data_IF_676691053253
#
_entry.id   IF_676691053253
#
_cell.length_a   1.000
_cell.length_b   1.000
_cell.length_c   1.000
_cell.angle_alpha   90.00
_cell.angle_beta   90.00
_cell.angle_gamma   90.00
#
_symmetry.space_group_name_H-M   'P 1'
#
loop_
_entity.id
_entity.type
_entity.pdbx_description
1 polymer ?
#
# COMPACT_ATOMS: atom_id res chain seq x y z
N UNK A 1 23.20 9.79 9.58
CA UNK A 1 22.80 8.38 10.27
C UNK A 1 22.14 7.64 8.68
N UNK A 2 23.80 6.61 8.10
CA UNK A 2 23.56 5.53 7.43
C UNK A 2 22.43 4.74 7.97
N UNK A 3 21.36 4.77 7.30
CA UNK A 3 20.66 3.55 7.28
C UNK A 3 20.75 2.12 6.41
N UNK A 4 21.74 1.10 6.95
CA UNK A 4 21.79 -0.10 6.55
C UNK A 4 20.25 -0.45 5.87
N UNK A 5 20.41 -0.78 4.14
CA UNK A 5 19.51 -1.24 3.73
C UNK A 5 19.64 -2.85 3.89
N UNK A 6 19.24 -3.81 4.50
CA UNK A 6 19.27 -5.48 4.09
C UNK A 6 18.42 -6.04 3.07
N UNK A 7 18.62 -6.78 2.18
CA UNK A 7 17.64 -7.05 1.25
C UNK A 7 17.34 -8.71 2.19
N UNK A 8 16.17 -9.24 1.87
CA UNK A 8 15.60 -10.27 2.67
C UNK A 8 14.76 -10.89 1.42
N UNK A 9 14.61 -12.72 1.34
CA UNK A 9 13.65 -12.99 0.56
C UNK A 9 12.26 -12.16 0.74
N UNK A 10 11.32 -12.55 0.01
CA UNK A 10 9.89 -11.97 0.05
C UNK A 10 9.34 -13.02 0.97
N UNK A 11 9.34 -14.60 1.32
CA UNK A 11 8.81 -15.28 1.93
C UNK A 11 9.05 -15.25 4.01
N UNK A 12 10.24 -14.90 3.75
CA UNK A 12 10.63 -13.73 4.93
C UNK A 12 10.37 -12.35 5.86
N UNK A 13 10.01 -11.75 4.64
CA UNK A 13 9.72 -10.42 4.95
C UNK A 13 8.00 -10.61 5.01
N UNK A 14 7.06 -11.27 4.28
CA UNK A 14 5.96 -12.05 4.82
C UNK A 14 6.17 -12.50 6.02
N UNK A 15 6.70 -13.34 6.27
CA UNK A 15 6.38 -13.70 7.32
C UNK A 15 6.86 -12.89 8.78
N UNK A 16 8.05 -11.59 8.56
CA UNK A 16 8.12 -11.13 9.60
C UNK A 16 7.00 -9.55 9.78
N UNK A 17 6.02 -9.74 8.72
CA UNK A 17 4.90 -8.30 8.62
C UNK A 17 4.27 -9.03 10.04
N UNK A 18 3.66 -7.38 10.53
CA UNK A 18 2.47 -7.35 11.38
C UNK A 18 1.58 -6.36 10.77
N UNK A 19 0.07 -6.39 11.42
CA UNK A 19 -0.66 -5.37 10.99
C UNK A 19 0.32 -4.12 11.09
N UNK A 20 -0.52 -2.98 10.22
CA UNK A 20 0.08 -1.73 10.47
C UNK A 20 1.04 -1.63 9.46
N UNK A 21 1.76 -2.37 9.53
CA UNK A 21 3.20 -2.23 8.46
C UNK A 21 2.97 -1.76 6.96
N UNK A 22 4.22 -1.12 6.60
CA UNK A 22 3.95 -0.26 5.38
C UNK A 22 5.03 -1.25 4.43
N UNK A 23 4.43 -1.77 3.31
CA UNK A 23 4.93 -1.94 2.11
C UNK A 23 5.11 -1.11 0.88
N UNK A 24 5.56 -0.25 0.67
CA UNK A 24 6.48 0.61 -0.27
C UNK A 24 6.57 -0.11 -1.51
N UNK A 25 6.47 0.83 -2.86
CA UNK A 25 6.43 0.35 -4.00
C UNK A 25 7.21 1.50 -4.48
N UNK A 26 8.87 1.25 -5.46
CA UNK A 26 9.31 2.27 -6.11
C UNK A 26 9.58 1.77 -7.38
N UNK A 27 8.72 2.58 -8.35
CA UNK A 27 9.56 2.34 -10.21
C UNK A 27 10.70 2.97 -10.44
N UNK A 28 11.05 2.86 -11.70
CA UNK A 28 12.49 3.62 -11.95
C UNK A 28 11.72 4.04 -13.79
N UNK A 29 11.04 4.12 -14.14
CA UNK A 29 10.42 4.52 -15.39
C UNK A 29 10.58 5.51 -15.67
N UNK A 30 10.22 6.44 -16.73
CA UNK A 30 10.32 7.87 -16.80
C UNK A 30 8.99 8.65 -16.37
N UNK A 31 7.93 7.15 -16.54
CA UNK A 31 6.64 7.98 -16.03
C UNK A 31 6.34 7.63 -14.47
N UNK A 32 6.80 6.77 -13.75
CA UNK A 32 7.10 6.61 -12.29
C UNK A 32 7.97 7.71 -11.87
N UNK A 33 9.36 8.28 -12.37
CA UNK A 33 10.15 9.59 -11.95
C UNK A 33 8.84 10.65 -12.16
N UNK A 34 7.91 10.84 -13.02
CA UNK A 34 7.02 11.82 -12.92
C UNK A 34 6.17 11.93 -12.14
N UNK A 35 5.80 10.55 -11.72
CA UNK A 35 4.86 10.61 -10.52
C UNK A 35 5.31 11.21 -9.34
N UNK A 36 6.91 10.50 -8.78
CA UNK A 36 7.69 11.15 -7.48
C UNK A 36 8.05 12.49 -7.73
N UNK A 37 8.07 13.18 -8.91
CA UNK A 37 8.35 14.48 -8.85
C UNK A 37 7.00 15.41 -8.64
N UNK A 38 5.98 15.05 -9.04
CA UNK A 38 4.35 15.67 -9.12
C UNK A 38 3.96 15.24 -7.36
N UNK A 39 4.36 14.67 -7.02
CA UNK A 39 3.80 14.20 -5.73
C UNK A 39 5.09 14.19 -4.57
N UNK A 40 5.94 14.63 -4.53
CA UNK A 40 7.43 15.28 -4.12
C UNK A 40 7.47 14.09 -2.88
N UNK A 41 7.48 12.92 -3.69
CA UNK A 41 7.35 11.84 -2.87
C UNK A 41 8.48 10.43 -3.73
N UNK A 42 9.53 9.83 -2.89
CA UNK A 42 10.36 8.77 -3.77
C UNK A 42 9.96 7.62 -4.05
N UNK A 43 8.42 7.69 -3.62
CA UNK A 43 7.49 6.03 -3.95
C UNK A 43 6.36 6.05 -4.65
N UNK A 44 6.28 5.34 -5.20
CA UNK A 44 5.20 5.30 -6.33
C UNK A 44 3.70 4.61 -5.90
N UNK A 45 4.08 3.65 -4.87
CA UNK A 45 2.57 3.54 -4.09
C UNK A 45 2.84 2.65 -2.60
N UNK A 46 2.00 2.58 -2.04
CA UNK A 46 2.06 1.82 -0.50
C UNK A 46 0.74 0.95 -0.47
N UNK A 47 1.05 0.37 0.33
CA UNK A 47 0.13 -0.71 1.10
C UNK A 47 -0.03 -1.18 2.23
N UNK A 48 -0.64 -1.06 3.26
CA UNK A 48 -0.96 -1.30 4.91
C UNK A 48 -1.17 -3.01 4.82
N UNK A 49 -0.16 -3.25 5.77
CA UNK A 49 -0.38 -5.07 6.15
C UNK A 49 -1.45 -5.16 7.00
N UNK A 50 -1.79 -6.42 6.84
CA UNK A 50 -3.34 -6.61 7.79
C UNK A 50 -2.73 -8.67 7.97
N UNK A 51 -2.78 -8.39 8.83
CA UNK A 51 -1.96 -10.05 9.76
C UNK A 51 -2.84 -10.42 10.80
N UNK A 52 -3.50 -11.17 10.86
CA UNK A 52 -4.51 -11.54 11.72
C UNK A 52 -4.48 -13.28 11.71
N UNK A 53 -5.06 -13.38 12.74
CA UNK A 53 -4.18 -15.07 13.40
C UNK A 53 -4.71 -16.10 12.67
N UNK A 54 -5.79 -16.15 11.66
CA UNK A 54 -6.74 -17.21 11.36
C UNK A 54 -6.32 -16.63 9.53
N UNK A 55 -5.71 -15.56 9.19
CA UNK A 55 -5.74 -15.53 7.67
C UNK A 55 -3.98 -15.74 7.42
N UNK A 56 -3.87 -15.79 5.89
CA UNK A 56 -3.01 -15.68 5.10
C UNK A 56 -2.71 -13.81 5.61
N UNK A 57 -1.00 -13.50 5.69
CA UNK A 57 -0.73 -12.18 5.46
C UNK A 57 -1.60 -11.29 4.33
N UNK A 58 -1.99 -10.11 4.75
CA UNK A 58 -3.22 -9.53 3.53
C UNK A 58 -2.23 -7.91 3.25
N UNK A 59 -2.20 -7.14 1.96
CA UNK A 59 -2.07 -6.09 1.93
C UNK A 59 -3.58 -5.20 2.07
N UNK A 60 -3.56 -4.34 1.94
CA UNK A 60 -4.79 -3.25 1.54
C UNK A 60 -4.06 -2.42 1.17
N UNK A 61 -4.83 -1.72 0.25
CA UNK A 61 -4.34 -0.84 -0.60
C UNK A 61 -4.85 -0.04 -2.01
N UNK A 62 -4.67 1.18 -2.03
CA UNK A 62 -4.98 1.71 -3.25
C UNK A 62 -5.17 1.15 -4.49
N UNK A 63 -5.49 0.77 -5.89
CA UNK A 63 -5.06 0.56 -7.05
C UNK A 63 -6.45 0.93 -7.96
N UNK A 64 -4.95 1.62 -9.25
CA UNK A 64 -6.01 1.51 -10.44
C UNK A 64 -6.64 0.35 -11.75
N UNK A 65 -5.37 -0.59 -11.02
CA UNK A 65 -5.85 -1.76 -11.72
C UNK A 65 -6.96 -2.77 -10.86
N UNK A 66 -7.08 -3.53 -11.71
CA UNK A 66 -7.89 -4.85 -11.11
C UNK A 66 -7.21 -6.47 -11.14
N UNK A 67 -6.13 -6.50 -11.21
CA UNK A 67 -5.40 -7.36 -11.67
C UNK A 67 -5.56 -8.84 -10.57
N UNK A 68 -5.57 -8.37 -9.36
CA UNK A 68 -6.35 -9.44 -8.35
C UNK A 68 -7.54 -9.40 -7.71
N UNK A 69 -8.29 -10.47 -7.47
CA UNK A 69 -9.59 -10.78 -6.63
C UNK A 69 -9.22 -10.29 -5.21
N UNK A 70 -9.80 -8.87 -5.25
CA UNK A 70 -10.05 -8.35 -3.72
C UNK A 70 -10.56 -9.29 -2.82
N UNK A 71 -10.21 -9.78 -1.53
CA UNK A 71 -10.70 -11.35 -0.65
C UNK A 71 -11.69 -10.60 0.30
N UNK A 72 -11.89 -9.03 0.04
CA UNK A 72 -13.23 -8.65 0.88
C UNK A 72 -14.36 -9.37 0.43
N UNK A 73 -14.19 -8.86 -1.16
CA UNK A 73 -15.86 -9.25 -2.24
C UNK A 73 -15.41 -10.24 -2.69
N UNK A 74 -14.56 -10.81 -2.66
CA UNK A 74 -14.36 -11.84 -4.20
C UNK A 74 -13.97 -11.73 -5.22
N UNK A 75 -14.14 -10.64 -5.81
CA UNK A 75 -14.27 -9.90 -7.21
C UNK A 75 -13.29 -9.07 -7.66
N UNK A 76 -12.80 -8.60 -8.99
CA UNK A 76 -12.15 -7.75 -9.54
C UNK A 76 -12.32 -6.86 -9.68
N UNK A 77 -11.94 -5.89 -8.74
CA UNK A 77 -12.65 -4.77 -8.81
C UNK A 77 -11.25 -3.81 -8.76
N UNK A 78 -11.45 -2.20 -8.58
CA UNK A 78 -10.62 -0.89 -9.14
C UNK A 78 -10.53 -0.17 -7.54
N UNK A 79 -9.88 0.56 -7.10
CA UNK A 79 -9.67 1.12 -5.90
C UNK A 79 -9.07 1.04 -4.78
N UNK A 80 -10.02 1.09 -3.26
CA UNK A 80 -9.33 0.83 -2.40
C UNK A 80 -9.74 -1.02 -2.18
N UNK A 81 -8.87 -1.74 -1.61
CA UNK A 81 -8.99 -3.59 -2.14
C UNK A 81 -7.94 -3.81 -0.95
N UNK A 82 -7.87 -5.22 -0.94
CA UNK A 82 -7.49 -5.94 -0.16
C UNK A 82 -7.31 -7.34 -1.04
N UNK A 83 -5.67 -7.47 -0.64
CA UNK A 83 -5.33 -8.98 -1.37
C UNK A 83 -4.36 -9.52 -0.34
N UNK A 84 -4.18 -10.65 -0.73
CA UNK A 84 -2.65 -11.29 -0.34
C UNK A 84 -2.06 -10.63 -0.67
N UNK A 85 -0.89 -10.62 0.69
CA UNK A 85 -0.05 -9.99 0.54
C UNK A 85 1.16 -10.47 -0.45
N UNK A 86 1.76 -11.86 -0.23
CA UNK A 86 2.52 -12.20 -1.58
C UNK A 86 2.44 -12.09 -2.42
N UNK A 87 0.75 -12.29 -3.15
CA UNK A 87 0.65 -12.42 -4.62
C UNK A 87 0.70 -11.01 -5.09
N UNK A 88 0.18 -10.41 -4.05
CA UNK A 88 -0.12 -8.09 -4.36
C UNK A 88 1.55 -8.21 -4.41
N UNK A 89 2.59 -8.29 -4.07
CA UNK A 89 4.17 -8.01 -3.99
C UNK A 89 4.46 -8.62 -5.14
N UNK A 90 4.29 -9.95 -5.66
CA UNK A 90 4.38 -9.91 -6.92
C UNK A 90 4.03 -9.66 -8.02
N UNK A 91 2.72 -9.16 -8.34
CA UNK A 91 2.32 -8.59 -8.89
C UNK A 91 2.80 -6.93 -9.29
N UNK A 92 3.49 -6.11 -8.10
CA UNK A 92 4.16 -5.22 -8.74
C UNK A 92 5.60 -5.14 -8.41
N UNK A 93 6.27 -6.41 -8.06
CA UNK A 93 7.45 -6.74 -8.37
C UNK A 93 7.75 -6.85 -9.64
N UNK A 94 6.99 -8.23 -10.23
CA UNK A 94 6.91 -8.76 -11.69
C UNK A 94 6.38 -7.70 -12.30
N UNK A 95 5.08 -7.88 -13.18
CA UNK A 95 4.41 -7.07 -13.98
C UNK A 95 4.32 -5.79 -14.18
N UNK A 96 4.45 -4.80 -12.72
CA UNK A 96 4.68 -3.89 -12.48
C UNK A 96 6.31 -3.27 -12.30
N UNK A 97 7.14 -4.03 -12.43
CA UNK A 97 8.51 -3.87 -12.52
C UNK A 97 8.93 -2.99 -11.76
N UNK A 98 8.05 -2.89 -10.26
CA UNK A 98 8.49 -1.74 -9.30
C UNK A 98 9.91 -2.76 -8.54
N UNK A 99 10.36 -1.93 -7.38
CA UNK A 99 11.40 -2.36 -6.13
C UNK A 99 10.46 -2.44 -4.86
N UNK A 100 9.91 -3.37 -4.38
CA UNK A 100 9.74 -3.74 -3.10
C UNK A 100 10.69 -3.21 -1.70
N UNK A 101 9.66 -2.57 -0.64
CA UNK A 101 10.76 -2.38 0.49
C UNK A 101 9.65 -2.34 1.37
N UNK A 102 9.87 -2.73 2.67
CA UNK A 102 8.72 -3.13 3.62
C UNK A 102 9.23 -2.59 5.45
N UNK A 103 8.66 -1.81 5.56
CA UNK A 103 8.56 -1.03 7.38
C UNK A 103 8.15 -1.66 8.42
N UNK A 104 8.40 -1.90 9.11
CA UNK A 104 7.69 -2.30 10.76
C UNK A 104 7.57 -1.02 11.32
N UNK A 105 6.36 -0.96 11.90
CA UNK A 105 5.91 0.36 12.57
C UNK A 105 5.73 0.10 14.15
N UNK A 106 6.16 1.14 14.80
CA UNK A 106 6.30 1.34 16.49
C UNK A 106 5.11 2.41 17.28
N UNK A 107 4.78 2.14 17.62
CA UNK A 107 4.58 0.70 18.30
C UNK A 107 3.53 -0.13 17.36
N UNK A 108 4.09 -1.58 18.42
CA UNK A 108 3.07 -2.43 17.24
C UNK A 108 1.44 -2.03 17.33
N UNK A 109 0.63 -2.31 17.03
CA UNK A 109 -0.50 -2.29 16.76
C UNK A 109 -1.13 -3.25 17.90
N UNK A 110 -1.96 -2.98 18.86
CA UNK A 110 -3.16 -3.85 19.45
C UNK A 110 -4.36 -4.28 18.78
N UNK A 111 -5.50 -5.08 19.71
CA UNK A 111 -6.32 -5.77 19.23
C UNK A 111 -7.44 -4.17 18.78
N UNK A 112 -7.61 -3.39 19.57
CA UNK A 112 -8.70 -2.45 19.23
C UNK A 112 -7.97 -1.40 17.88
N UNK A 113 -6.75 -1.48 17.63
CA UNK A 113 -6.53 -0.87 16.21
C UNK A 113 -6.78 -1.58 15.19
N UNK A 114 -6.53 -2.76 15.17
CA UNK A 114 -6.91 -3.93 14.06
C UNK A 114 -8.82 -3.85 14.20
N UNK A 115 -9.13 -3.92 14.89
CA UNK A 115 -10.70 -3.62 15.01
C UNK A 115 -11.09 -2.51 14.06
N UNK A 116 -10.27 -1.53 14.40
CA UNK A 116 -10.44 -0.13 13.94
C UNK A 116 -10.57 -0.21 11.93
N UNK A 117 -9.12 -1.09 12.02
CA UNK A 117 -8.75 -1.34 10.33
C UNK A 117 -9.54 -1.53 9.76
N UNK A 118 -10.04 -2.91 10.39
CA UNK A 118 -10.99 -3.75 9.79
C UNK A 118 -12.98 -3.29 9.46
N UNK A 119 -12.92 -2.37 10.30
CA UNK A 119 -14.13 -1.36 10.10
C UNK A 119 -13.63 0.06 9.24
N UNK A 120 -12.16 0.31 9.18
CA UNK A 120 -11.93 0.81 8.30
C UNK A 120 -12.14 0.48 6.68
N UNK A 121 -11.54 -0.74 7.05
CA UNK A 121 -11.56 -1.64 5.55
C UNK A 121 -13.24 -2.17 4.72
N UNK A 122 -14.25 -2.32 5.66
CA UNK A 122 -15.28 -2.39 5.19
C UNK A 122 -15.84 -1.24 4.77
N UNK A 123 -15.48 0.22 5.58
CA UNK A 123 -16.55 1.28 5.07
C UNK A 123 -15.64 2.04 3.64
N UNK A 124 -14.47 1.34 3.17
CA UNK A 124 -13.68 2.24 2.56
C UNK A 124 -13.66 1.37 1.42
N UNK A 125 -14.05 -0.13 1.46
CA UNK A 125 -13.58 -1.17 0.07
C UNK A 125 -14.29 -0.83 -1.44
N UNK A 126 -13.30 -0.95 -2.73
CA UNK A 126 -14.23 -0.26 -3.41
C UNK A 126 -13.90 1.01 -3.84
N UNK A 127 -14.03 2.05 -2.90
CA UNK A 127 -13.42 3.58 -2.85
C UNK A 127 -12.74 3.51 -4.19
N UNK A 128 -12.94 4.57 -5.07
CA UNK A 128 -12.50 4.87 -6.15
C UNK A 128 -11.67 5.72 -5.92
N UNK A 129 -10.02 5.62 -6.43
CA UNK A 129 -9.24 6.50 -6.13
C UNK A 129 -9.49 7.91 -7.28
N UNK A 130 -9.24 9.03 -6.22
CA UNK A 130 -9.99 10.46 -6.67
C UNK A 130 -9.03 11.05 -7.78
N UNK A 131 -10.06 11.75 -9.24
CA UNK A 131 -9.12 12.21 -10.32
C UNK A 131 -7.88 12.57 -10.53
N UNK A 132 -7.00 12.87 -11.29
CA UNK A 132 -5.49 13.29 -11.05
C UNK A 132 -5.83 14.84 -10.76
N UNK A 133 -6.83 15.59 -11.29
CA UNK A 133 -6.84 16.95 -11.01
C UNK A 133 -7.88 17.30 -9.66
N UNK A 134 -8.37 16.08 -9.13
CA UNK A 134 -8.83 16.05 -7.53
C UNK A 134 -7.79 16.13 -6.35
N UNK A 135 -6.42 15.17 -6.73
CA UNK A 135 -5.76 14.91 -6.02
C UNK A 135 -4.49 16.61 -5.89
N UNK A 136 -4.33 16.87 -6.83
CA UNK A 136 -4.04 18.09 -7.35
C UNK A 136 -4.56 19.32 -6.89
N UNK A 137 -5.40 19.66 -6.79
CA UNK A 137 -6.60 20.34 -6.39
C UNK A 137 -6.62 20.29 -4.38
N UNK A 138 -6.44 18.51 -3.99
CA UNK A 138 -6.64 18.71 -2.77
C UNK A 138 -5.20 19.10 -1.80
N UNK A 139 -3.72 18.65 -2.48
CA UNK A 139 -2.08 19.04 -2.85
C UNK A 139 -2.24 20.54 -2.62
N UNK A 140 -2.43 21.47 -3.39
CA UNK A 140 -2.54 22.62 -3.37
C UNK A 140 -3.09 23.03 -2.36
N UNK A 141 -4.83 22.64 -1.81
CA UNK A 141 -5.30 23.77 -0.70
C UNK A 141 -4.42 23.60 0.00
N UNK A 142 -4.05 21.98 0.60
CA UNK A 142 -3.67 21.94 1.91
C UNK A 142 -1.87 22.37 1.97
N UNK A 143 -0.90 23.26 0.68
CA UNK A 143 0.07 23.78 0.60
C UNK A 143 -0.28 25.12 1.52
N UNK A 144 -1.63 25.76 0.76
CA UNK A 144 -2.24 27.31 1.00
C UNK A 144 -2.16 27.20 2.60
N UNK A 145 -3.30 25.74 3.51
CA UNK A 145 -3.66 26.07 4.65
C UNK A 145 -2.70 26.01 5.31
N UNK A 146 -1.28 25.06 5.53
CA UNK A 146 -0.42 25.12 6.02
C UNK A 146 0.78 25.86 6.07
N UNK A 147 0.00 27.22 5.28
CA UNK A 147 0.87 28.46 5.52
C UNK A 147 -0.07 29.49 6.61
#
# INVERSE_FOLDING_TARGET
MSVSVDTVPLAAAVHRTRTGDLWIFRGRTAADRLIQTLTNAPVNHVGVAVVLDDMPPLMWHAEMGRALPDVWTGRHQRGVQLHVLEDAVRQWTGPYGQRAWFRQISPEVGPEQEDALLATIARLDGVSFPSAGRVLGRWARGRWTAR
#
